data_IF_474972050654
#
_entry.id   IF_474972050654
#
_cell.length_a   1.000
_cell.length_b   1.000
_cell.length_c   1.000
_cell.angle_alpha   90.00
_cell.angle_beta   90.00
_cell.angle_gamma   90.00
#
_symmetry.space_group_name_H-M   'P 1'
#
loop_
_entity.id
_entity.type
_entity.pdbx_description
1 polymer ?
#
# COMPACT_ATOMS: atom_id res chain seq x y z
N UNK A 1 11.53 -1.92 12.56
CA UNK A 1 12.60 -0.92 11.90
C UNK A 1 13.91 -0.99 12.10
N UNK A 2 14.85 -0.86 11.66
CA UNK A 2 16.10 -0.35 12.98
C UNK A 2 16.23 0.96 13.58
N UNK A 3 16.87 0.80 14.57
CA UNK A 3 16.58 1.65 15.82
C UNK A 3 17.11 3.01 14.72
N UNK A 4 18.23 2.76 14.08
CA UNK A 4 19.24 3.50 13.62
C UNK A 4 18.58 4.51 12.63
N UNK A 5 17.14 4.31 11.80
CA UNK A 5 16.82 4.90 11.22
C UNK A 5 15.08 5.03 11.62
N UNK A 6 14.56 4.63 12.84
CA UNK A 6 13.78 4.91 13.27
C UNK A 6 13.25 6.21 13.47
N UNK A 7 12.25 7.07 13.26
CA UNK A 7 11.76 8.49 13.24
C UNK A 7 12.37 9.35 12.60
N UNK A 8 13.34 8.94 12.06
CA UNK A 8 14.47 9.26 10.66
C UNK A 8 14.02 9.89 9.18
N UNK A 9 12.79 8.51 9.39
CA UNK A 9 12.68 8.94 7.80
C UNK A 9 10.88 8.67 7.65
N UNK A 10 10.20 10.01 6.57
CA UNK A 10 9.45 11.09 6.84
C UNK A 10 8.18 9.88 6.29
N UNK A 11 7.87 8.71 6.60
CA UNK A 11 7.06 7.46 6.69
C UNK A 11 5.62 7.93 7.55
N UNK A 12 4.71 7.39 7.25
CA UNK A 12 3.69 7.35 8.18
C UNK A 12 3.16 6.10 8.09
N UNK A 13 2.47 5.39 9.25
CA UNK A 13 1.62 3.92 8.80
C UNK A 13 0.45 4.13 8.65
N UNK A 14 -0.54 3.38 7.40
CA UNK A 14 -1.69 3.27 7.70
C UNK A 14 -2.08 1.85 7.40
N UNK A 15 -2.83 1.35 8.32
CA UNK A 15 -3.36 -0.01 8.18
C UNK A 15 -4.59 0.16 7.55
N UNK A 16 -5.18 -0.93 6.97
CA UNK A 16 -6.22 -0.93 5.91
C UNK A 16 -6.47 -2.23 5.61
N UNK A 17 -7.71 -2.33 5.78
CA UNK A 17 -8.48 -4.30 6.00
C UNK A 17 -9.10 -3.79 4.65
N UNK A 18 -9.33 -5.28 3.91
CA UNK A 18 -9.81 -6.24 3.10
C UNK A 18 -10.66 -6.64 3.21
N UNK A 19 -12.22 -7.21 2.78
CA UNK A 19 -12.86 -8.33 2.67
C UNK A 19 -12.97 -8.72 1.57
N UNK A 20 -13.32 -10.46 2.01
CA UNK A 20 -12.87 -11.51 0.63
C UNK A 20 -14.38 -11.65 0.48
N UNK A 21 -15.75 -11.45 -0.70
CA UNK A 21 -16.64 -12.26 -0.83
C UNK A 21 -16.71 -13.09 -1.97
N UNK A 22 -17.67 -14.03 -1.47
CA UNK A 22 -18.15 -15.49 -2.37
C UNK A 22 -18.96 -15.42 -2.69
N UNK A 23 -19.53 -15.45 -4.15
CA UNK A 23 -20.52 -15.68 -4.79
C UNK A 23 -21.40 -17.29 -4.74
N UNK A 24 -22.51 -17.38 -3.73
CA UNK A 24 -23.22 -18.56 -4.01
C UNK A 24 -24.05 -19.22 -5.31
N UNK A 25 -23.55 -20.58 -5.47
CA UNK A 25 -23.06 -21.55 -6.24
C UNK A 25 -24.48 -21.64 -7.38
N UNK A 26 -25.35 -21.33 -6.59
CA UNK A 26 -26.53 -21.15 -7.74
C UNK A 26 -26.53 -19.76 -8.59
N UNK A 27 -25.99 -18.84 -8.09
CA UNK A 27 -26.04 -17.86 -8.77
C UNK A 27 -25.16 -17.29 -10.08
N UNK A 28 -25.69 -16.34 -11.08
CA UNK A 28 -24.92 -16.03 -11.70
C UNK A 28 -23.79 -15.65 -11.43
N UNK A 29 -22.79 -15.87 -12.17
CA UNK A 29 -21.12 -15.11 -11.90
C UNK A 29 -20.56 -14.07 -12.77
N UNK A 30 -19.71 -13.51 -11.73
CA UNK A 30 -19.09 -12.02 -12.45
C UNK A 30 -18.51 -12.51 -13.36
N UNK A 31 -18.48 -11.61 -14.93
CA UNK A 31 -18.13 -12.46 -16.25
C UNK A 31 -16.49 -12.80 -16.20
N UNK A 32 -16.41 -13.53 -16.97
CA UNK A 32 -15.00 -14.43 -16.39
C UNK A 32 -13.61 -13.24 -16.82
N UNK A 33 -14.15 -12.04 -18.10
CA UNK A 33 -13.11 -11.62 -18.40
C UNK A 33 -13.68 -9.86 -17.99
N UNK A 34 -14.41 -9.94 -16.86
CA UNK A 34 -14.32 -8.91 -16.50
C UNK A 34 -14.00 -7.69 -15.67
N UNK A 35 -13.69 -6.10 -15.44
CA UNK A 35 -12.53 -5.94 -15.09
C UNK A 35 -12.66 -6.26 -13.35
N UNK A 36 -11.43 -5.75 -12.61
CA UNK A 36 -11.64 -5.13 -11.39
C UNK A 36 -12.07 -3.64 -11.58
N UNK A 37 -12.41 -3.22 -10.63
CA UNK A 37 -13.47 -1.62 -10.33
C UNK A 37 -12.51 -1.04 -9.26
N UNK A 38 -12.09 0.44 -9.81
CA UNK A 38 -11.87 1.47 -9.03
C UNK A 38 -12.44 2.61 -8.68
N UNK A 39 -13.20 2.65 -7.57
CA UNK A 39 -14.38 3.10 -6.84
C UNK A 39 -14.22 4.26 -5.27
N UNK A 40 -14.85 4.52 -4.81
CA UNK A 40 -14.69 4.96 -3.42
C UNK A 40 -13.84 3.68 -2.43
N UNK A 41 -14.76 2.50 -2.52
CA UNK A 41 -13.50 1.60 -2.12
C UNK A 41 -14.02 0.63 -3.74
N UNK A 42 -12.38 -0.11 -3.87
CA UNK A 42 -12.32 -0.81 -5.29
C UNK A 42 -12.38 -2.18 -5.01
N UNK A 43 -13.18 -3.24 -6.56
CA UNK A 43 -13.27 -4.18 -6.24
C UNK A 43 -12.12 -5.05 -6.97
N UNK A 44 -11.60 -6.36 -6.72
CA UNK A 44 -10.57 -6.41 -7.24
C UNK A 44 -11.21 -7.97 -7.59
N UNK A 45 -11.52 -8.28 -8.88
CA UNK A 45 -11.78 -9.46 -9.20
C UNK A 45 -10.73 -10.84 -8.99
N UNK A 46 -10.77 -11.88 -8.74
CA UNK A 46 -10.19 -12.89 -8.59
C UNK A 46 -10.57 -14.39 -9.56
N UNK A 47 -11.94 -14.16 -10.18
CA UNK A 47 -12.73 -15.15 -11.22
C UNK A 47 -14.10 -14.83 -10.92
N UNK A 48 -15.20 -15.54 -11.84
CA UNK A 48 -16.32 -15.11 -11.87
C UNK A 48 -17.07 -15.55 -10.36
N UNK A 49 -16.71 -15.78 -9.44
CA UNK A 49 -17.23 -16.30 -8.00
C UNK A 49 -16.55 -15.64 -6.54
N UNK A 50 -15.27 -15.15 -6.74
CA UNK A 50 -14.37 -14.72 -5.95
C UNK A 50 -14.13 -13.48 -6.11
N UNK A 51 -14.44 -12.47 -4.79
CA UNK A 51 -13.72 -10.52 -5.29
C UNK A 51 -13.32 -10.38 -3.83
N UNK A 52 -12.51 -9.60 -4.03
CA UNK A 52 -11.90 -8.72 -2.71
C UNK A 52 -12.12 -7.36 -2.82
N UNK A 53 -12.82 -6.72 -1.37
CA UNK A 53 -12.96 -5.37 -2.01
C UNK A 53 -12.05 -4.65 -0.15
N UNK A 54 -11.75 -3.70 -1.14
CA UNK A 54 -10.91 -2.59 -0.30
C UNK A 54 -11.12 -1.23 -0.61
N UNK A 55 -9.81 -0.91 0.49
CA UNK A 55 -9.52 -0.79 1.87
C UNK A 55 -10.05 0.48 2.58
N UNK A 56 -10.04 -0.18 3.45
CA UNK A 56 -10.29 0.84 5.21
C UNK A 56 -9.08 1.54 5.28
N UNK A 57 -9.12 2.14 5.87
CA UNK A 57 -7.95 3.06 6.08
C UNK A 57 -7.44 3.96 7.41
N UNK A 58 -6.73 3.44 8.40
CA UNK A 58 -6.55 3.77 9.85
C UNK A 58 -4.85 4.21 9.67
N UNK A 59 -5.12 5.91 9.51
CA UNK A 59 -4.00 6.23 10.09
C UNK A 59 -3.26 6.40 11.18
N UNK A 60 -1.94 6.77 11.35
CA UNK A 60 -1.09 6.26 12.70
C UNK A 60 -1.15 4.70 13.24
N UNK A 61 -2.00 4.19 12.49
CA UNK A 61 -2.01 2.55 13.18
C UNK A 61 -0.46 1.79 13.47
N UNK A 62 -0.12 1.15 14.62
CA UNK A 62 0.83 0.42 14.76
C UNK A 62 0.78 -0.77 14.80
N UNK A 63 -0.46 -1.85 14.55
CA UNK A 63 -0.82 -3.01 14.39
C UNK A 63 -0.33 -3.43 13.10
N UNK A 64 0.47 -3.92 12.91
CA UNK A 64 1.05 -4.98 11.67
C UNK A 64 0.60 -6.46 11.73
N UNK A 65 -0.39 -6.48 12.43
CA UNK A 65 -0.56 -8.06 12.14
C UNK A 65 -1.28 -8.07 11.25
N UNK A 66 -1.28 -9.21 10.64
CA UNK A 66 -2.04 -9.67 8.96
C UNK A 66 -3.80 -10.19 9.69
N UNK A 67 -3.79 -10.49 10.61
CA UNK A 67 -4.94 -11.10 11.38
C UNK A 67 -6.24 -10.06 11.46
N UNK A 68 -7.32 -10.15 11.68
CA UNK A 68 -8.26 -9.58 11.78
C UNK A 68 -9.35 -9.84 12.43
N UNK A 69 -9.64 -9.65 13.77
CA UNK A 69 -10.71 -9.71 14.33
C UNK A 69 -12.32 -9.77 14.05
N UNK A 70 -13.06 -10.71 14.29
CA UNK A 70 -14.63 -10.93 14.37
C UNK A 70 -15.14 -9.35 13.86
N UNK A 71 -14.57 -8.56 14.98
CA UNK A 71 -15.74 -7.28 15.12
C UNK A 71 -14.92 -6.44 13.79
N UNK A 72 -13.37 -6.12 13.80
CA UNK A 72 -13.08 -5.06 13.06
C UNK A 72 -13.03 -5.79 11.08
N UNK A 73 -13.44 -6.90 10.84
CA UNK A 73 -13.82 -7.71 10.11
C UNK A 73 -15.27 -7.30 9.45
N UNK A 74 -16.41 -7.21 10.83
CA UNK A 74 -18.00 -6.37 10.40
C UNK A 74 -17.87 -5.07 10.45
N UNK A 75 -16.87 -4.35 11.00
CA UNK A 75 -16.58 -2.86 10.35
C UNK A 75 -16.14 -2.71 9.57
N UNK A 76 -15.59 -3.50 8.74
CA UNK A 76 -14.82 -3.25 7.65
C UNK A 76 -16.05 -3.41 6.75
N UNK A 77 -16.71 -4.44 6.56
CA UNK A 77 -17.51 -4.80 5.83
C UNK A 77 -18.61 -3.90 5.72
N UNK A 78 -19.44 -3.12 6.91
CA UNK A 78 -19.54 -2.12 7.63
C UNK A 78 -19.75 -1.30 6.59
N UNK A 79 -18.65 -0.50 6.49
CA UNK A 79 -17.90 0.56 5.85
C UNK A 79 -17.55 0.08 4.47
N UNK A 80 -17.47 -0.51 4.11
CA UNK A 80 -16.84 -0.92 2.37
C UNK A 80 -18.20 -1.15 1.48
N UNK A 81 -18.85 -2.37 2.07
CA UNK A 81 -19.81 -2.74 1.20
C UNK A 81 -21.11 -1.23 0.80
N UNK A 82 -21.19 -0.65 1.07
CA UNK A 82 -21.90 0.38 0.46
C UNK A 82 -21.65 1.11 -0.19
N UNK A 83 -20.26 1.17 -0.21
CA UNK A 83 -19.81 2.29 -1.63
C UNK A 83 -19.62 1.07 -2.58
N UNK A 84 -19.25 -0.05 -2.46
CA UNK A 84 -18.96 -1.16 -3.60
C UNK A 84 -20.45 -0.72 -4.18
N UNK A 85 -21.46 -1.09 -3.49
CA UNK A 85 -22.56 -1.72 -4.28
C UNK A 85 -23.29 -0.10 -5.21
N UNK A 86 -22.86 0.97 -4.65
CA UNK A 86 -23.04 2.38 -5.53
C UNK A 86 -22.85 1.92 -7.08
N UNK A 87 -21.61 1.56 -7.34
CA UNK A 87 -21.26 1.31 -8.60
C UNK A 87 -21.49 -0.22 -9.25
N UNK A 88 -21.31 -1.42 -8.07
CA UNK A 88 -22.09 -3.11 -8.66
C UNK A 88 -22.89 -3.44 -7.67
N UNK A 89 -24.02 -2.99 -7.73
CA UNK A 89 -25.62 -3.30 -6.84
C UNK A 89 -25.56 -4.94 -6.09
N UNK A 90 -25.46 -5.68 -7.66
CA UNK A 90 -25.79 -7.18 -7.03
C UNK A 90 -24.52 -7.35 -6.17
N UNK A 91 -23.22 -7.09 -5.70
CA UNK A 91 -22.49 -7.30 -4.56
C UNK A 91 -23.21 -7.59 -3.81
N UNK A 92 -24.43 -7.25 -3.37
CA UNK A 92 -24.97 -7.14 -1.98
C UNK A 92 -25.69 -8.57 -1.68
N UNK A 93 -25.58 -9.60 -2.98
CA UNK A 93 -25.95 -10.86 -2.74
C UNK A 93 -24.94 -11.82 -2.77
N UNK A 94 -23.85 -11.18 -2.61
CA UNK A 94 -22.09 -11.87 -2.29
C UNK A 94 -21.90 -12.20 -0.70
N UNK A 95 -21.64 -13.18 -0.64
CA UNK A 95 -21.42 -13.96 1.05
C UNK A 95 -19.87 -13.36 1.47
N UNK A 96 -19.59 -12.83 2.76
CA UNK A 96 -18.43 -12.96 3.35
C UNK A 96 -17.53 -14.18 3.31
N UNK A 97 -16.83 -14.29 3.32
CA UNK A 97 -15.89 -15.20 3.20
C UNK A 97 -14.56 -14.70 4.59
N UNK A 98 -14.20 -13.68 4.60
CA UNK A 98 -12.83 -13.43 5.12
C UNK A 98 -12.61 -11.84 5.28
N UNK A 99 -11.83 -11.87 6.07
CA UNK A 99 -10.89 -10.36 5.83
C UNK A 99 -9.20 -10.19 6.26
N UNK A 100 -8.44 -9.27 5.59
CA UNK A 100 -6.90 -9.48 5.73
C UNK A 100 -6.81 -8.05 6.10
N UNK A 101 -5.76 -7.92 6.68
CA UNK A 101 -5.27 -6.49 6.61
C UNK A 101 -3.57 -6.31 6.31
N UNK A 102 -2.99 -5.25 6.13
CA UNK A 102 -1.70 -4.72 5.86
C UNK A 102 -2.06 -3.10 6.51
N UNK A 103 -0.42 -3.23 6.59
CA UNK A 103 -0.03 -2.34 7.00
C UNK A 103 0.78 -1.23 6.08
N UNK A 104 0.62 -0.17 5.48
CA UNK A 104 1.12 0.75 4.31
C UNK A 104 2.00 1.28 4.81
N UNK A 105 3.43 1.73 4.41
CA UNK A 105 4.32 3.03 4.48
C UNK A 105 3.94 3.84 3.75
N UNK A 106 3.19 4.60 4.13
CA UNK A 106 3.22 6.06 3.36
C UNK A 106 3.76 7.18 3.49
N UNK A 107 4.19 7.46 2.17
CA UNK A 107 5.46 8.74 1.98
C UNK A 107 4.49 10.06 2.55
N UNK A 108 5.49 10.98 3.04
CA UNK A 108 4.64 12.46 2.85
C UNK A 108 4.14 12.60 1.47
N UNK A 109 3.25 13.60 1.85
CA UNK A 109 2.28 14.22 0.85
C UNK A 109 2.95 15.61 0.02
N UNK A 110 3.40 15.60 -1.30
CA UNK A 110 3.63 16.29 -1.83
C UNK A 110 2.34 17.35 -3.31
N UNK A 111 3.29 17.95 -3.66
CA UNK A 111 2.39 18.50 -4.67
C UNK A 111 2.28 17.94 -6.12
N UNK A 112 3.47 16.83 -5.84
CA UNK A 112 2.97 15.56 -6.76
C UNK A 112 2.26 14.70 -6.76
N UNK A 113 2.09 14.59 -5.15
CA UNK A 113 1.25 13.10 -4.71
C UNK A 113 2.20 12.65 -3.97
N UNK A 114 1.71 11.58 -2.93
CA UNK A 114 2.68 10.57 -2.42
C UNK A 114 3.27 9.63 -3.03
N UNK A 115 4.55 10.35 -3.32
CA UNK A 115 5.30 9.51 -3.89
C UNK A 115 6.74 9.00 -2.80
N UNK A 116 7.22 7.28 -3.58
CA UNK A 116 7.89 6.57 -2.72
C UNK A 116 9.34 7.05 -2.59
N UNK A 117 9.40 6.83 -1.74
CA UNK A 117 11.18 7.50 -1.01
C UNK A 117 12.40 6.49 -1.41
N UNK A 118 12.94 6.96 -2.48
CA UNK A 118 14.40 6.23 -2.86
C UNK A 118 15.82 6.96 -2.36
N UNK A 119 16.77 6.34 -2.17
CA UNK A 119 17.95 7.22 -2.15
C UNK A 119 18.73 6.49 -0.69
N UNK A 120 20.06 7.26 -1.34
CA UNK A 120 21.22 6.93 -0.61
C UNK A 120 21.34 7.41 1.50
N UNK A 121 21.02 6.60 2.16
CA UNK A 121 20.59 6.75 3.57
C UNK A 121 22.11 6.86 4.32
N UNK A 122 23.59 7.18 3.96
CA UNK A 122 24.20 7.14 4.85
C UNK A 122 24.30 8.65 5.57
N UNK A 123 23.61 9.84 5.41
CA UNK A 123 23.49 10.87 6.03
C UNK A 123 23.02 10.40 7.47
N UNK A 124 21.93 9.68 7.44
CA UNK A 124 20.63 9.46 8.31
C UNK A 124 21.37 8.61 9.03
N UNK A 125 22.09 7.20 8.43
CA UNK A 125 22.57 6.22 9.39
C UNK A 125 24.08 6.81 10.14
N UNK A 126 24.79 7.77 9.67
CA UNK A 126 25.84 8.35 10.60
C UNK A 126 27.26 7.96 10.77
N UNK A 127 28.08 8.28 10.66
CA UNK A 127 29.23 7.90 11.18
C UNK A 127 30.28 7.35 9.74
N UNK A 128 31.52 7.22 9.89
CA UNK A 128 32.07 6.70 8.71
C UNK A 128 32.41 5.07 8.47
N UNK A 129 31.57 4.56 7.44
CA UNK A 129 31.04 3.25 6.72
C UNK A 129 32.12 3.32 5.89
N UNK A 130 32.36 2.06 5.41
CA UNK A 130 32.95 1.54 4.70
C UNK A 130 31.99 0.99 2.90
N UNK A 131 30.94 1.41 3.56
CA UNK A 131 29.94 0.98 2.26
C UNK A 131 28.97 1.95 2.20
N UNK A 132 27.91 2.06 1.42
CA UNK A 132 26.74 2.83 1.15
C UNK A 132 25.63 2.16 1.73
N UNK A 133 24.87 2.83 2.24
CA UNK A 133 23.34 2.52 2.66
C UNK A 133 21.92 2.88 1.52
N UNK A 134 21.03 2.16 1.30
CA UNK A 134 20.43 2.50 0.34
C UNK A 134 18.85 2.15 0.76
N UNK A 135 17.99 3.08 0.17
CA UNK A 135 16.48 2.90 1.27
C UNK A 135 15.75 3.14 -0.60
N UNK A 136 14.71 1.68 0.10
CA UNK A 136 13.70 1.85 -1.22
C UNK A 136 12.47 1.69 -0.61
N UNK A 137 11.45 2.47 -0.23
CA UNK A 137 10.53 2.68 0.37
C UNK A 137 9.38 3.48 0.64
N UNK A 138 8.42 3.39 1.30
CA UNK A 138 7.21 4.35 0.83
C UNK A 138 6.10 4.26 -0.10
N UNK A 139 5.81 2.62 -0.26
CA UNK A 139 5.47 2.24 -1.48
C UNK A 139 3.77 2.81 -0.96
N UNK A 140 3.49 2.84 -0.16
CA UNK A 140 1.93 3.24 0.00
C UNK A 140 0.95 1.84 0.08
N UNK A 141 -0.07 2.43 -1.18
CA UNK A 141 -1.61 1.29 -1.45
C UNK A 141 -0.93 1.23 -3.23
N UNK A 142 0.03 1.55 -3.62
CA UNK A 142 0.36 1.43 -5.29
C UNK A 142 1.92 0.97 -5.52
N UNK A 143 2.64 0.19 -4.30
CA UNK A 143 3.86 -0.35 -4.81
C UNK A 143 3.70 -1.22 -5.58
N UNK A 144 3.05 -2.19 -6.12
CA UNK A 144 2.78 -3.37 -6.98
C UNK A 144 2.67 -2.44 -8.43
N UNK A 145 2.40 -1.57 -8.38
CA UNK A 145 2.31 -0.76 -9.77
C UNK A 145 3.59 -0.57 -10.53
N UNK A 146 4.27 0.32 -9.60
CA UNK A 146 5.74 0.85 -10.08
C UNK A 146 7.21 0.22 -9.46
N UNK A 147 6.71 -0.81 -8.34
CA UNK A 147 7.89 -1.70 -8.12
C UNK A 147 9.02 -2.26 -9.03
N UNK A 148 8.41 -2.95 -10.08
CA UNK A 148 9.51 -3.24 -10.84
C UNK A 148 10.78 -1.71 -11.41
N UNK A 149 9.87 -0.62 -12.03
CA UNK A 149 10.60 0.17 -12.28
C UNK A 149 11.28 0.87 -11.82
N UNK A 150 11.16 0.98 -10.28
CA UNK A 150 11.58 1.68 -9.77
C UNK A 150 13.00 1.09 -8.68
N UNK A 151 12.53 -0.19 -8.83
CA UNK A 151 13.75 -1.58 -8.33
C UNK A 151 14.83 -1.58 -9.39
N UNK A 152 14.19 -1.39 -10.78
CA UNK A 152 15.09 -1.43 -11.88
C UNK A 152 16.48 0.01 -11.17
N UNK A 153 15.53 0.67 -11.16
CA UNK A 153 16.73 2.25 -11.11
C UNK A 153 17.31 2.65 -9.78
N UNK A 154 16.62 2.05 -8.61
CA UNK A 154 17.35 1.55 -7.70
C UNK A 154 18.67 0.72 -7.59
N UNK A 155 18.50 -0.45 -8.49
CA UNK A 155 19.90 -1.47 -8.50
C UNK A 155 20.54 -0.88 -9.47
N UNK A 156 20.33 0.17 -10.55
CA UNK A 156 21.08 0.93 -11.19
C UNK A 156 21.90 1.85 -10.41
N UNK A 157 21.06 2.67 -9.77
CA UNK A 157 21.83 3.53 -8.31
C UNK A 157 22.91 2.75 -7.87
N UNK A 158 22.46 1.41 -7.26
CA UNK A 158 23.56 1.10 -5.95
C UNK A 158 24.25 0.18 -6.68
N UNK A 159 24.73 -0.12 -8.07
CA UNK A 159 25.59 -0.95 -8.86
C UNK A 159 26.39 -0.12 -9.43
N UNK A 160 25.86 1.32 -9.92
CA UNK A 160 26.54 2.62 -10.06
C UNK A 160 27.38 3.10 -8.96
N UNK A 161 26.99 2.75 -7.93
CA UNK A 161 27.38 3.71 -7.02
C UNK A 161 27.05 5.19 -7.00
N UNK A 162 26.25 5.64 -7.73
CA UNK A 162 25.33 7.14 -7.86
C UNK A 162 24.16 7.12 -7.49
N UNK A 163 23.67 8.31 -6.87
CA UNK A 163 22.04 8.52 -6.41
C UNK A 163 21.76 9.32 -7.77
N UNK A 164 22.49 10.06 -8.65
CA UNK A 164 22.53 11.28 -9.50
C UNK A 164 21.43 10.15 -10.54
N UNK A 165 21.42 9.17 -10.83
CA UNK A 165 20.46 8.48 -12.06
C UNK A 165 19.05 8.07 -11.48
N UNK A 166 18.66 8.23 -10.12
CA UNK A 166 17.56 8.34 -9.35
C UNK A 166 16.89 10.13 -9.68
N UNK A 167 15.59 10.02 -9.97
CA UNK A 167 14.85 11.01 -10.22
C UNK A 167 14.87 11.83 -8.98
N UNK A 168 15.14 13.99 -9.04
CA UNK A 168 15.08 14.12 -7.66
C UNK A 168 13.57 14.30 -6.82
N UNK A 169 12.40 14.03 -7.66
CA UNK A 169 11.24 13.84 -7.10
C UNK A 169 11.69 12.78 -6.29
N UNK A 170 12.12 11.41 -6.22
CA UNK A 170 11.94 10.02 -5.80
C UNK A 170 12.91 10.57 -4.21
N UNK A 171 14.23 11.45 -4.53
CA UNK A 171 14.78 11.73 -3.27
C UNK A 171 14.83 13.21 -2.47
N UNK A 172 13.80 13.96 -3.35
CA UNK A 172 13.55 15.06 -2.67
C UNK A 172 13.23 15.44 -0.93
N UNK A 173 12.70 14.12 -0.56
CA UNK A 173 12.18 14.11 0.65
C UNK A 173 13.64 14.00 2.02
N UNK A 174 14.88 13.92 1.35
CA UNK A 174 16.05 14.45 2.38
C UNK A 174 15.87 15.82 2.61
N UNK A 175 15.42 16.62 1.75
CA UNK A 175 15.67 18.20 2.10
C UNK A 175 14.47 18.71 3.11
N UNK A 176 13.40 17.88 3.25
CA UNK A 176 12.24 18.02 4.04
C UNK A 176 12.47 17.82 5.64
N UNK A 177 12.40 18.30 6.60
CA UNK A 177 12.40 18.34 7.63
C UNK A 177 11.37 17.73 8.38
N UNK A 178 11.87 16.06 9.21
CA UNK A 178 10.80 15.67 9.83
C UNK A 178 9.74 16.32 10.73
N UNK A 179 8.48 16.69 10.17
CA UNK A 179 7.65 16.99 11.04
C UNK A 179 7.08 16.01 12.09
N UNK A 180 7.45 16.17 13.14
CA UNK A 180 6.96 15.22 14.41
C UNK A 180 5.50 15.44 14.86
#
# INVERSE_FOLDING_TARGET
>A
MLPEISGRLPLRTCRGVIVHLELPDDTKGYPENGPSILSDAWISVQGPRSLNLGSTWEWKSINSSRNVSTDEASEALLQLLPKASSVYPGIKDWVFNGARAGLRAMPPLTPLGSLPLLGCINDIIGGNHTCKYWLFGGLGSRGLLYHGWLGNLMAHAVLSCNEEVISSELTSWKASKPKF
#
